data_IF_364160774977
#
_entry.id   IF_364160774977
#
_cell.length_a   1.000
_cell.length_b   1.000
_cell.length_c   1.000
_cell.angle_alpha   90.00
_cell.angle_beta   90.00
_cell.angle_gamma   90.00
#
_symmetry.space_group_name_H-M   'P 1'
#
loop_
_entity.id
_entity.type
_entity.pdbx_description
1 polymer ?
#
# COMPACT_ATOMS: atom_id res chain seq x y z
N UNK A 1 -1.47 22.35 -44.47
CA UNK A 1 -2.32 21.63 -43.93
C UNK A 1 -3.67 22.53 -44.42
N UNK A 2 -4.62 22.20 -44.84
CA UNK A 2 -5.64 22.85 -44.82
C UNK A 2 -7.00 22.31 -44.36
N UNK A 3 -7.76 23.10 -43.26
CA UNK A 3 -9.25 22.42 -42.59
C UNK A 3 -10.14 21.84 -43.31
N UNK A 4 -10.32 20.95 -42.64
CA UNK A 4 -11.21 19.28 -43.42
C UNK A 4 -12.32 19.99 -43.24
N UNK A 5 -13.10 21.15 -42.27
CA UNK A 5 -14.19 20.91 -42.65
C UNK A 5 -14.99 23.13 -43.46
N UNK A 6 -13.74 23.38 -43.49
CA UNK A 6 -14.05 24.80 -43.70
C UNK A 6 -13.26 25.18 -45.13
N UNK A 7 -11.88 24.37 -45.18
CA UNK A 7 -10.89 25.09 -46.35
C UNK A 7 -9.71 26.05 -45.78
N UNK A 8 -9.74 26.46 -44.69
CA UNK A 8 -9.18 27.23 -43.95
C UNK A 8 -7.79 26.88 -43.68
N UNK A 9 -6.75 27.65 -43.87
CA UNK A 9 -5.02 27.73 -44.15
C UNK A 9 -4.39 27.96 -42.94
N UNK A 10 -5.24 28.43 -41.96
CA UNK A 10 -4.52 29.33 -40.61
C UNK A 10 -4.97 28.65 -39.03
N UNK A 11 -4.40 28.65 -38.86
CA UNK A 11 -4.46 27.54 -37.25
C UNK A 11 -3.89 27.96 -36.13
N UNK A 12 -3.99 27.87 -35.21
CA UNK A 12 -3.30 28.43 -33.97
C UNK A 12 -3.10 27.35 -32.53
N UNK A 13 -2.37 27.07 -31.89
CA UNK A 13 -2.33 26.00 -30.85
C UNK A 13 -3.11 26.01 -29.64
N UNK A 14 -4.07 25.68 -29.13
CA UNK A 14 -4.73 25.79 -28.38
C UNK A 14 -4.85 24.52 -27.30
N UNK A 15 -5.10 24.37 -26.08
CA UNK A 15 -5.28 23.49 -25.37
C UNK A 15 -6.76 23.33 -25.35
N UNK A 16 -7.00 21.67 -26.18
CA UNK A 16 -8.88 21.15 -26.23
C UNK A 16 -8.94 20.31 -25.41
N UNK A 17 -10.36 20.33 -25.02
CA UNK A 17 -10.40 19.29 -24.38
C UNK A 17 -11.43 17.99 -25.06
N UNK A 18 -10.93 17.24 -24.65
CA UNK A 18 -10.98 16.06 -26.10
C UNK A 18 -11.92 14.59 -24.84
N UNK A 19 -12.60 13.56 -25.36
CA UNK A 19 -13.18 13.05 -24.25
C UNK A 19 -13.61 11.58 -25.31
N UNK A 20 -12.05 11.14 -25.98
CA UNK A 20 -11.81 9.73 -25.87
C UNK A 20 -12.58 8.51 -25.51
N UNK A 21 -13.31 7.32 -26.17
CA UNK A 21 -13.62 6.66 -25.35
C UNK A 21 -12.72 5.05 -25.22
N UNK A 22 -12.00 5.35 -23.88
CA UNK A 22 -11.14 3.96 -23.88
C UNK A 22 -12.06 2.52 -23.07
N UNK A 23 -11.67 1.61 -23.31
CA UNK A 23 -13.01 0.23 -23.22
C UNK A 23 -13.89 0.50 -23.21
N UNK A 24 -15.11 1.27 -23.24
CA UNK A 24 -16.39 1.62 -22.95
C UNK A 24 -16.66 2.86 -22.32
N UNK A 25 -15.66 3.27 -21.83
CA UNK A 25 -15.83 4.98 -20.69
C UNK A 25 -15.41 6.26 -21.35
N UNK A 26 -15.88 7.01 -21.39
CA UNK A 26 -15.35 8.67 -21.67
C UNK A 26 -14.04 9.08 -21.22
N UNK A 27 -13.22 9.11 -21.32
CA UNK A 27 -12.17 9.83 -20.39
C UNK A 27 -11.80 11.29 -20.86
N UNK A 28 -11.79 11.92 -20.11
CA UNK A 28 -12.01 13.57 -20.19
C UNK A 28 -9.93 13.72 -20.20
N UNK A 29 -9.58 13.98 -21.21
CA UNK A 29 -8.32 14.06 -21.91
C UNK A 29 -7.89 15.65 -22.41
N UNK A 30 -6.94 16.90 -21.59
CA UNK A 30 -6.76 18.18 -22.43
C UNK A 30 -4.94 18.11 -22.76
N UNK A 31 -5.47 18.24 -24.19
CA UNK A 31 -4.10 18.56 -25.05
C UNK A 31 -3.86 19.66 -25.76
N UNK A 32 -2.76 19.82 -26.42
CA UNK A 32 -2.41 21.01 -27.30
C UNK A 32 -3.25 20.24 -28.69
N UNK A 33 -3.43 21.06 -29.74
CA UNK A 33 -4.28 20.62 -30.37
C UNK A 33 -4.31 22.21 -31.54
N UNK A 34 -4.33 21.42 -33.22
CA UNK A 34 -4.00 22.59 -33.88
C UNK A 34 -6.14 23.70 -34.64
N UNK A 35 -5.80 24.41 -33.28
CA UNK A 35 -7.50 24.49 -34.11
C UNK A 35 -7.43 25.84 -34.92
N UNK A 36 -8.29 25.59 -36.45
CA UNK A 36 -8.44 26.59 -37.08
C UNK A 36 -9.23 27.67 -36.82
N UNK A 37 -8.86 28.76 -37.09
CA UNK A 37 -9.48 30.20 -37.25
C UNK A 37 -9.96 30.70 -37.14
N UNK A 38 -10.96 30.25 -38.51
CA UNK A 38 -11.74 30.54 -39.05
C UNK A 38 -13.14 29.98 -38.39
N UNK A 39 -13.16 28.38 -38.38
CA UNK A 39 -14.35 27.51 -38.16
C UNK A 39 -13.98 27.17 -36.32
N UNK A 40 -13.12 27.04 -35.88
CA UNK A 40 -12.70 26.73 -34.39
C UNK A 40 -12.27 24.81 -34.32
N UNK A 41 -12.93 24.34 -35.49
CA UNK A 41 -12.46 23.01 -35.80
C UNK A 41 -11.23 22.41 -35.39
N UNK A 42 -11.13 21.83 -34.14
CA UNK A 42 -9.72 20.87 -33.90
C UNK A 42 -9.50 20.22 -34.61
N UNK A 43 -7.91 20.42 -35.29
CA UNK A 43 -6.95 19.16 -36.24
C UNK A 43 -6.18 18.62 -35.22
N UNK A 44 -6.18 17.44 -35.95
CA UNK A 44 -4.82 16.68 -35.30
C UNK A 44 -4.01 16.45 -36.29
N UNK A 45 -2.80 16.13 -36.68
CA UNK A 45 -1.54 15.05 -36.92
C UNK A 45 -1.53 13.80 -36.61
N UNK A 46 -1.41 12.79 -37.10
CA UNK A 46 -0.63 11.53 -36.24
C UNK A 46 -0.26 11.43 -35.48
N UNK A 47 0.92 12.60 -34.95
CA UNK A 47 1.63 12.17 -33.75
C UNK A 47 1.05 13.05 -32.22
N UNK A 48 -0.12 14.53 -32.84
CA UNK A 48 -0.95 14.45 -31.90
C UNK A 48 -1.90 13.32 -31.65
N UNK A 49 -2.75 12.27 -32.47
CA UNK A 49 -3.40 11.87 -32.32
C UNK A 49 -3.01 10.15 -31.54
N UNK A 50 -1.40 10.15 -31.79
CA UNK A 50 -1.08 9.27 -30.96
C UNK A 50 -0.95 9.65 -29.90
N UNK A 51 -0.47 10.81 -29.39
CA UNK A 51 -0.52 11.45 -28.00
C UNK A 51 -1.93 11.81 -27.27
N UNK A 52 -2.91 11.64 -28.07
CA UNK A 52 -3.88 11.63 -27.33
C UNK A 52 -4.31 10.03 -26.61
N UNK A 53 -4.35 9.19 -27.63
CA UNK A 53 -4.55 7.76 -27.20
C UNK A 53 -3.83 7.25 -26.35
N UNK A 54 -2.56 7.83 -26.21
CA UNK A 54 -1.46 7.35 -24.76
C UNK A 54 -1.97 8.30 -23.80
N UNK A 55 -2.60 9.62 -23.61
CA UNK A 55 -3.02 10.43 -22.40
C UNK A 55 -4.47 10.12 -21.95
N UNK A 56 -5.18 9.38 -22.81
CA UNK A 56 -6.23 9.31 -22.34
C UNK A 56 -6.31 7.63 -21.56
N UNK A 57 -5.61 6.80 -22.84
CA UNK A 57 -5.42 5.48 -21.38
C UNK A 57 -4.39 5.68 -20.42
N UNK A 58 -3.63 6.59 -20.69
CA UNK A 58 -3.23 6.86 -18.75
C UNK A 58 -4.03 7.23 -17.65
N UNK A 59 -4.71 7.99 -18.43
CA UNK A 59 -6.14 8.80 -17.42
C UNK A 59 -6.72 7.80 -17.06
N UNK A 60 -7.36 6.90 -18.00
CA UNK A 60 -7.89 5.45 -17.90
C UNK A 60 -7.58 4.54 -16.72
N UNK A 61 -6.36 4.62 -16.64
CA UNK A 61 -5.60 3.50 -15.76
C UNK A 61 -5.25 4.09 -14.43
N UNK A 62 -4.83 5.91 -14.15
CA UNK A 62 -4.77 6.12 -13.08
C UNK A 62 -6.44 6.31 -12.20
N UNK A 63 -7.19 6.08 -13.32
CA UNK A 63 -9.10 6.22 -12.32
C UNK A 63 -9.39 4.69 -12.11
N UNK A 64 -8.55 3.77 -12.47
CA UNK A 64 -9.00 2.29 -12.84
C UNK A 64 -7.74 1.83 -11.17
N UNK A 65 -6.42 2.49 -10.85
CA UNK A 65 -5.71 1.97 -10.42
C UNK A 65 -4.81 1.00 -11.01
N UNK A 66 -4.63 1.49 -12.43
CA UNK A 66 -3.08 0.67 -13.02
C UNK A 66 -2.07 1.01 -13.18
N UNK A 67 -1.00 0.64 -13.68
CA UNK A 67 -0.02 1.13 -14.09
C UNK A 67 0.08 1.56 -15.43
N UNK A 68 0.30 3.19 -15.49
CA UNK A 68 0.50 4.35 -16.52
C UNK A 68 1.56 3.23 -17.36
N UNK A 69 1.37 3.78 -18.91
CA UNK A 69 2.44 3.39 -19.76
C UNK A 69 3.98 3.87 -18.82
N UNK A 70 4.24 5.22 -18.55
CA UNK A 70 5.11 5.81 -17.99
C UNK A 70 5.88 5.05 -17.18
N UNK A 71 4.69 4.40 -16.00
CA UNK A 71 5.78 3.50 -14.96
C UNK A 71 5.73 2.14 -15.39
N UNK A 72 5.04 1.82 -16.77
CA UNK A 72 5.53 0.46 -17.27
C UNK A 72 6.91 0.43 -18.04
N UNK A 73 6.89 1.64 -18.16
CA UNK A 73 8.52 1.89 -19.20
C UNK A 73 9.81 2.19 -17.92
N UNK A 74 9.15 2.75 -16.66
CA UNK A 74 10.41 3.21 -16.29
C UNK A 74 11.08 1.82 -14.73
N UNK A 75 9.58 0.71 -14.44
CA UNK A 75 9.70 -0.57 -14.26
C UNK A 75 11.11 -1.26 -15.63
N UNK A 76 10.84 -1.07 -16.53
CA UNK A 76 11.64 -2.02 -17.59
C UNK A 76 12.80 -1.44 -17.73
N UNK A 77 12.91 0.25 -17.61
CA UNK A 77 14.60 1.33 -17.29
C UNK A 77 15.04 0.85 -16.24
N UNK A 78 14.80 0.82 -15.17
CA UNK A 78 15.23 0.66 -13.92
C UNK A 78 16.04 -0.76 -13.59
N UNK A 79 15.12 -1.77 -14.41
CA UNK A 79 15.66 -3.30 -14.54
C UNK A 79 16.82 -3.26 -15.81
N UNK A 80 17.02 -2.35 -16.34
CA UNK A 80 18.23 -2.32 -17.36
C UNK A 80 17.70 -2.56 -18.66
N UNK A 81 16.81 -3.42 -18.56
CA UNK A 81 16.38 -4.37 -19.86
C UNK A 81 15.38 -3.20 -21.20
N UNK A 82 15.92 -4.17 -21.99
CA UNK A 82 15.23 -4.25 -23.37
C UNK A 82 13.62 -4.41 -23.67
N UNK A 83 12.83 -4.08 -24.32
CA UNK A 83 11.54 -4.64 -24.64
C UNK A 83 11.13 -6.03 -24.55
N UNK A 84 12.14 -6.88 -25.02
CA UNK A 84 11.99 -7.84 -25.93
C UNK A 84 12.50 -8.93 -24.33
N UNK A 85 13.39 -8.05 -23.62
CA UNK A 85 14.07 -8.89 -22.32
C UNK A 85 13.13 -8.94 -21.14
N UNK A 86 12.61 -7.83 -21.48
CA UNK A 86 11.13 -7.20 -20.44
C UNK A 86 10.30 -8.45 -20.59
N UNK A 87 10.11 -8.42 -22.44
CA UNK A 87 8.70 -9.20 -22.44
C UNK A 87 8.94 -11.20 -22.18
N UNK A 88 10.36 -11.56 -21.97
CA UNK A 88 10.93 -12.70 -21.34
C UNK A 88 10.46 -12.81 -19.89
N UNK A 89 11.14 -11.61 -19.92
CA UNK A 89 11.02 -11.65 -18.01
C UNK A 89 9.26 -11.86 -17.44
N UNK A 90 8.55 -11.20 -17.89
CA UNK A 90 7.81 -11.33 -17.61
C UNK A 90 6.73 -12.58 -18.65
N UNK A 91 7.20 -13.08 -19.07
CA UNK A 91 6.63 -14.29 -19.83
C UNK A 91 5.79 -13.68 -20.74
N UNK A 92 5.91 -12.94 -21.53
CA UNK A 92 4.51 -12.68 -22.48
C UNK A 92 5.31 -12.19 -23.88
N UNK A 93 4.32 -11.90 -24.72
CA UNK A 93 4.46 -11.53 -25.43
C UNK A 93 5.53 -9.63 -25.79
N UNK A 94 6.07 -10.28 -26.87
CA UNK A 94 7.15 -8.66 -26.91
C UNK A 94 6.24 -7.58 -27.20
N UNK A 95 4.98 -8.04 -28.35
CA UNK A 95 3.94 -7.04 -28.56
C UNK A 95 2.97 -7.01 -27.58
N UNK A 96 2.78 -7.12 -26.22
CA UNK A 96 2.18 -6.80 -25.26
C UNK A 96 3.27 -5.84 -24.42
N UNK A 97 4.63 -5.64 -24.54
CA UNK A 97 5.32 -4.36 -23.82
C UNK A 97 5.27 -3.57 -24.62
N UNK A 98 5.09 -3.48 -26.45
CA UNK A 98 5.06 -2.56 -27.46
C UNK A 98 3.82 -2.03 -26.93
N UNK A 99 2.58 -3.02 -27.27
CA UNK A 99 1.32 -2.33 -26.59
C UNK A 99 1.21 -1.45 -25.09
N UNK A 100 1.27 -1.73 -24.17
CA UNK A 100 1.40 -1.62 -22.87
C UNK A 100 2.26 -0.13 -23.08
N UNK A 101 3.24 0.14 -23.38
CA UNK A 101 4.09 1.33 -23.28
C UNK A 101 3.63 2.58 -24.19
N UNK A 102 2.77 2.14 -24.74
CA UNK A 102 2.28 2.97 -25.76
C UNK A 102 0.38 3.47 -25.82
N UNK A 103 -0.34 3.01 -25.92
CA UNK A 103 -2.02 3.41 -25.79
C UNK A 103 -2.51 2.29 -25.28
N UNK A 104 -2.39 0.77 -25.21
CA UNK A 104 -3.04 0.00 -25.12
C UNK A 104 -3.08 -0.54 -23.33
N UNK A 105 -4.59 -0.33 -22.60
CA UNK A 105 -4.25 -0.90 -21.52
C UNK A 105 -4.26 -1.91 -21.24
N UNK A 106 -3.39 -2.64 -20.31
CA UNK A 106 -3.04 -3.79 -19.71
C UNK A 106 -4.40 -4.15 -19.21
N UNK A 107 -4.47 -5.59 -19.04
CA UNK A 107 -5.59 -6.14 -17.77
C UNK A 107 -5.32 -6.11 -16.72
N UNK A 108 -6.23 -6.18 -15.45
CA UNK A 108 -5.38 -6.17 -13.97
C UNK A 108 -4.31 -7.25 -13.97
N UNK A 109 -4.80 -8.25 -14.24
CA UNK A 109 -3.44 -9.64 -13.97
C UNK A 109 -2.13 -9.44 -14.46
N UNK A 110 -2.18 -9.04 -15.65
CA UNK A 110 -0.89 -8.25 -15.98
C UNK A 110 0.23 -7.28 -15.52
N UNK A 111 -0.86 -6.34 -14.87
CA UNK A 111 -0.45 -5.43 -14.01
C UNK A 111 -0.42 -6.14 -13.03
N UNK A 112 -1.04 -6.90 -11.80
CA UNK A 112 -0.33 -7.28 -10.88
C UNK A 112 0.80 -7.98 -10.90
N UNK A 113 1.02 -9.04 -12.03
CA UNK A 113 1.95 -9.88 -12.54
C UNK A 113 3.41 -8.74 -12.86
N UNK A 114 3.18 -7.59 -13.64
CA UNK A 114 4.07 -6.35 -13.50
C UNK A 114 4.88 -6.35 -12.39
N UNK A 115 3.85 -5.59 -11.09
CA UNK A 115 4.23 -5.53 -10.09
C UNK A 115 4.98 -5.99 -9.34
N UNK A 116 4.59 -7.31 -9.19
CA UNK A 116 4.95 -8.70 -8.36
C UNK A 116 6.48 -9.12 -8.66
N UNK A 117 6.48 -8.50 -9.83
CA UNK A 117 8.29 -8.78 -10.76
C UNK A 117 8.93 -7.48 -10.62
N UNK A 118 8.41 -6.29 -10.88
CA UNK A 118 8.94 -5.57 -10.82
C UNK A 118 9.15 -4.01 -9.56
N UNK A 119 8.36 -4.44 -8.41
CA UNK A 119 8.27 -3.43 -7.55
C UNK A 119 8.84 -4.34 -6.35
N UNK A 120 10.02 -4.87 -5.71
CA UNK A 120 9.80 -4.74 -4.67
C UNK A 120 9.17 -5.12 -3.26
N UNK A 121 8.87 -4.01 -2.97
CA UNK A 121 7.91 -3.57 -1.79
C UNK A 121 6.56 -4.59 -2.27
N UNK A 122 6.07 -4.44 -3.57
CA UNK A 122 4.40 -4.89 -3.79
C UNK A 122 5.10 -6.76 -3.41
N UNK A 123 6.04 -6.81 -4.32
CA UNK A 123 6.49 -8.74 -4.05
C UNK A 123 6.49 -8.94 -2.45
N UNK A 124 7.71 -8.15 -1.44
CA UNK A 124 7.59 -8.30 0.00
C UNK A 124 6.14 -8.56 0.10
N UNK A 125 5.23 -7.54 0.54
CA UNK A 125 3.70 -7.37 0.57
C UNK A 125 3.05 -8.50 0.34
N UNK A 126 2.86 -8.86 -0.96
CA UNK A 126 2.49 -9.96 -1.33
C UNK A 126 2.96 -11.60 -0.49
N UNK A 127 4.55 -11.54 -0.96
CA UNK A 127 4.54 -12.77 -0.28
C UNK A 127 4.47 -13.12 1.79
N UNK A 128 4.49 -11.94 2.21
CA UNK A 128 3.51 -11.85 3.96
C UNK A 128 1.89 -11.84 3.58
N UNK A 129 1.29 -11.59 2.51
CA UNK A 129 0.17 -11.91 2.64
C UNK A 129 -0.20 -13.05 2.17
N UNK A 130 0.19 -13.60 1.47
CA UNK A 130 0.74 -15.34 1.59
C UNK A 130 0.83 -16.03 2.27
N UNK A 131 2.07 -15.52 3.20
CA UNK A 131 2.27 -16.84 4.20
C UNK A 131 1.39 -16.22 5.50
N UNK A 132 0.23 -15.24 5.58
CA UNK A 132 -0.60 -14.93 6.33
C UNK A 132 -1.80 -15.60 6.30
N UNK A 133 -2.03 -15.66 4.94
CA UNK A 133 -3.17 -16.87 4.43
C UNK A 133 -3.30 -18.09 4.75
N UNK A 134 -2.04 -18.32 4.27
CA UNK A 134 -1.82 -19.76 4.43
C UNK A 134 -1.70 -20.38 6.00
N UNK A 135 -1.39 -19.06 6.94
CA UNK A 135 -1.23 -19.71 8.81
C UNK A 135 -2.27 -20.12 8.93
N UNK A 136 -2.48 -20.91 9.89
CA UNK A 136 -3.93 -21.33 10.51
C UNK A 136 -4.18 -20.85 11.77
N UNK A 137 -5.24 -20.05 12.43
CA UNK A 137 -4.64 -20.20 13.82
C UNK A 137 -4.64 -20.69 15.11
N UNK A 138 -3.54 -20.41 15.71
CA UNK A 138 -2.74 -21.22 16.84
C UNK A 138 -2.51 -20.47 18.01
N UNK A 139 -2.16 -21.19 19.31
CA UNK A 139 -1.79 -20.48 20.32
C UNK A 139 -0.91 -19.19 20.11
N UNK A 140 0.02 -19.16 19.04
CA UNK A 140 1.75 -18.13 18.75
C UNK A 140 1.24 -16.89 17.67
N UNK A 141 -0.24 -16.93 17.44
CA UNK A 141 -1.15 -15.73 16.89
C UNK A 141 -2.24 -15.03 17.70
N UNK A 142 -2.57 -16.33 18.86
CA UNK A 142 -3.68 -16.05 19.64
C UNK A 142 -5.52 -15.84 19.20
N UNK A 143 -5.48 -17.43 18.52
CA UNK A 143 -6.18 -18.14 17.77
C UNK A 143 -6.73 -17.61 16.69
N UNK A 144 -5.99 -16.15 16.31
CA UNK A 144 -6.48 -15.80 15.12
C UNK A 144 -5.60 -15.52 13.54
N UNK A 145 -5.98 -15.92 12.79
CA UNK A 145 -5.40 -15.61 11.24
C UNK A 145 -5.23 -13.90 11.27
N UNK A 146 -3.95 -13.68 10.93
CA UNK A 146 -3.18 -12.16 11.15
C UNK A 146 -4.05 -11.68 10.06
N UNK A 147 -4.32 -10.18 10.04
CA UNK A 147 -5.29 -9.11 9.57
C UNK A 147 -4.09 -7.71 9.06
N UNK A 148 -3.44 -8.20 8.06
CA UNK A 148 -2.67 -6.74 7.52
C UNK A 148 -3.57 -5.68 7.93
N UNK A 149 -5.27 -5.36 7.28
CA UNK A 149 -5.98 -4.43 7.52
C UNK A 149 -6.10 -4.23 8.96
N UNK A 150 -6.36 -4.67 9.96
CA UNK A 150 -6.64 -4.82 11.06
C UNK A 150 -5.31 -4.27 12.41
N UNK A 151 -4.17 -4.76 11.40
CA UNK A 151 -2.45 -4.42 11.80
C UNK A 151 -2.26 -2.95 11.55
N UNK A 152 -2.45 -2.91 9.98
CA UNK A 152 -2.50 -1.15 9.93
C UNK A 152 -3.82 -0.34 10.55
N UNK A 153 -4.57 -0.63 10.75
CA UNK A 153 -5.34 0.43 11.41
C UNK A 153 -5.02 0.70 13.25
N UNK A 154 -5.32 -0.70 13.76
CA UNK A 154 -4.36 -0.44 15.00
C UNK A 154 -3.42 0.17 14.88
N UNK A 155 -2.15 -0.09 14.11
CA UNK A 155 -1.23 0.97 13.90
C UNK A 155 -1.77 2.98 14.09
N UNK A 156 -2.25 2.63 12.96
CA UNK A 156 -3.04 4.21 12.87
C UNK A 156 -3.77 4.89 13.95
N UNK A 157 -4.65 3.64 14.50
CA UNK A 157 -4.89 4.56 15.72
C UNK A 157 -3.71 5.00 16.85
N UNK A 158 -2.78 4.19 16.98
CA UNK A 158 -1.84 4.06 18.12
C UNK A 158 -0.95 5.02 18.73
N UNK A 159 -0.40 5.07 17.23
CA UNK A 159 0.72 5.48 16.68
C UNK A 159 0.34 7.63 16.93
N UNK A 160 -1.02 7.83 17.53
CA UNK A 160 -0.85 9.03 17.48
C UNK A 160 -0.80 9.19 18.89
N UNK A 161 -0.54 8.28 19.69
CA UNK A 161 -0.19 8.53 21.03
C UNK A 161 1.29 7.83 21.71
N UNK A 162 2.03 7.13 20.88
CA UNK A 162 3.53 6.42 20.80
C UNK A 162 4.21 7.59 20.55
N UNK A 163 5.18 7.74 21.64
CA UNK A 163 6.19 8.47 21.36
C UNK A 163 7.23 8.38 20.27
N UNK A 164 7.63 6.59 19.84
CA UNK A 164 8.21 6.05 19.26
C UNK A 164 7.62 4.99 18.68
N UNK A 165 8.71 4.00 17.86
CA UNK A 165 8.44 2.96 16.93
C UNK A 165 8.62 1.75 17.97
N UNK A 166 9.68 2.17 18.57
CA UNK A 166 9.99 1.03 20.04
C UNK A 166 9.15 1.15 20.72
N UNK A 167 8.03 1.84 21.41
CA UNK A 167 7.39 1.92 22.05
C UNK A 167 5.79 1.41 21.36
N UNK A 168 5.85 1.87 20.17
CA UNK A 168 4.49 1.11 19.53
C UNK A 168 4.75 -0.53 19.56
N UNK A 169 5.75 -0.99 19.04
CA UNK A 169 5.99 -2.67 19.28
C UNK A 169 5.19 -2.55 20.36
N UNK A 170 5.43 -2.62 21.55
CA UNK A 170 4.95 -2.85 23.06
C UNK A 170 3.77 -2.54 22.99
N UNK A 171 3.09 -1.33 22.61
CA UNK A 171 1.90 -0.75 22.53
C UNK A 171 1.11 -2.19 21.52
N UNK A 172 1.64 -2.24 20.67
CA UNK A 172 0.65 -3.41 19.67
C UNK A 172 1.17 -5.01 20.53
N UNK A 173 1.72 -5.54 21.38
CA UNK A 173 1.94 -6.51 21.97
C UNK A 173 1.33 -6.58 23.14
N UNK A 174 0.99 -5.44 23.92
CA UNK A 174 -0.20 -5.40 24.90
C UNK A 174 -1.51 -5.17 24.09
N UNK A 175 -2.17 -4.47 23.09
CA UNK A 175 -2.74 -4.36 22.20
C UNK A 175 -3.81 -6.39 21.96
N UNK A 176 -2.63 -7.13 21.35
CA UNK A 176 -2.53 -8.61 21.23
C UNK A 176 -3.09 -9.29 22.27
N UNK A 177 -2.17 -9.41 23.16
CA UNK A 177 -1.87 -10.15 24.56
C UNK A 177 -3.43 -9.60 25.11
N UNK A 178 -3.46 -8.38 25.53
CA UNK A 178 -4.90 -7.62 26.45
C UNK A 178 -6.10 -8.30 25.93
N UNK A 179 -6.24 -8.35 24.86
CA UNK A 179 -7.24 -8.89 23.71
C UNK A 179 -7.56 -10.03 23.96
N UNK A 180 -6.72 -11.43 24.04
CA UNK A 180 -6.77 -12.76 24.23
C UNK A 180 -6.94 -12.61 25.49
N UNK A 181 -6.09 -12.29 26.74
CA UNK A 181 -6.62 -11.91 27.97
C UNK A 181 -7.94 -12.25 28.11
N UNK A 182 -8.49 -11.08 27.62
CA UNK A 182 -10.05 -11.27 28.04
C UNK A 182 -10.88 -12.11 27.25
N UNK A 183 -10.92 -12.27 25.84
CA UNK A 183 -11.69 -12.65 24.53
C UNK A 183 -11.13 -14.25 24.33
N UNK A 184 -10.03 -14.71 24.55
CA UNK A 184 -9.56 -15.87 23.87
C UNK A 184 -9.29 -16.02 22.44
N UNK A 185 -8.88 -14.65 22.09
CA UNK A 185 -8.63 -14.33 20.69
C UNK A 185 -7.89 -13.11 20.29
N UNK A 186 -6.43 -12.93 19.85
CA UNK A 186 -6.02 -11.71 19.81
C UNK A 186 -6.88 -10.60 18.82
N UNK A 187 -6.04 -9.27 19.06
CA UNK A 187 -6.58 -8.32 18.33
C UNK A 187 -6.22 -8.48 16.76
N UNK A 188 -5.55 -8.76 16.53
CA UNK A 188 -5.16 -8.61 14.70
C UNK A 188 -4.31 -9.98 14.46
N UNK A 189 -4.03 -11.00 15.16
CA UNK A 189 -3.78 -12.31 14.65
C UNK A 189 -1.62 -12.32 14.67
N UNK A 190 -1.41 -11.04 15.32
CA UNK A 190 0.08 -10.48 15.16
C UNK A 190 1.18 -11.96 16.43
N UNK A 191 1.87 -12.35 15.34
CA UNK A 191 3.14 -13.20 16.27
C UNK A 191 3.91 -11.91 16.68
N UNK A 192 4.95 -12.70 17.95
CA UNK A 192 5.42 -11.22 18.33
C UNK A 192 7.32 -12.43 19.02
N UNK A 193 8.20 -11.91 18.94
CA UNK A 193 9.49 -12.52 19.07
C UNK A 193 9.80 -11.64 20.01
N UNK A 194 10.91 -11.98 20.91
CA UNK A 194 11.70 -11.25 21.76
C UNK A 194 12.90 -10.85 20.77
N UNK A 195 13.10 -9.80 21.58
CA UNK A 195 14.31 -8.93 20.45
C UNK A 195 15.11 -7.94 21.84
N UNK A 196 16.30 -7.55 21.14
CA UNK A 196 16.89 -6.70 22.63
C UNK A 196 16.38 -5.83 23.25
N UNK A 197 15.14 -4.72 22.45
CA UNK A 197 14.77 -3.71 22.75
C UNK A 197 13.33 -4.19 23.29
N UNK A 198 13.21 -5.64 23.70
CA UNK A 198 11.16 -6.06 24.39
C UNK A 198 11.31 -6.68 22.87
N UNK A 199 9.34 -7.05 23.44
CA UNK A 199 8.90 -8.28 22.15
C UNK A 199 8.63 -7.20 20.81
N UNK A 200 8.67 -7.69 20.22
CA UNK A 200 8.72 -6.47 18.60
C UNK A 200 7.34 -8.40 17.73
N UNK A 201 6.90 -7.29 16.75
CA UNK A 201 5.88 -8.33 15.90
C UNK A 201 6.92 -8.98 14.37
N UNK A 202 6.13 -9.59 14.36
CA UNK A 202 6.93 -10.50 13.13
C UNK A 202 6.73 -9.46 11.61
N UNK A 203 7.90 -9.50 11.28
CA UNK A 203 7.89 -8.27 9.66
C UNK A 203 6.90 -6.95 10.15
N UNK A 204 7.59 -6.59 11.29
CA UNK A 204 7.26 -4.94 12.06
C UNK A 204 8.07 -3.71 10.86
N UNK A 205 9.23 -4.45 10.39
CA UNK A 205 9.79 -3.20 9.46
C UNK A 205 8.63 -3.31 7.88
N UNK A 206 8.63 -4.48 7.60
CA UNK A 206 7.90 -4.45 6.01
C UNK A 206 6.83 -3.97 6.06
N UNK A 207 5.86 -4.15 7.30
CA UNK A 207 4.53 -3.68 7.74
C UNK A 207 4.96 -2.37 7.57
N UNK A 208 5.62 -1.57 8.09
CA UNK A 208 5.68 0.17 8.53
C UNK A 208 6.18 0.53 7.17
N UNK A 209 7.09 -0.04 6.31
CA UNK A 209 7.75 -0.01 4.76
C UNK A 209 6.33 0.04 3.95
N UNK A 210 5.42 -0.43 4.04
CA UNK A 210 4.65 -0.46 2.98
C UNK A 210 3.10 -0.26 3.11
N UNK A 211 2.97 0.52 4.98
CA UNK A 211 1.98 1.98 5.08
C UNK A 211 2.67 3.21 4.34
N UNK A 212 4.29 3.16 4.54
CA UNK A 212 5.05 4.32 4.11
C UNK A 212 4.62 4.42 2.53
N UNK A 213 4.75 3.33 1.80
CA UNK A 213 4.84 3.59 0.21
C UNK A 213 2.99 3.52 0.24
N UNK A 214 2.52 2.70 1.19
CA UNK A 214 1.09 3.53 0.59
C UNK A 214 0.71 4.89 0.82
N UNK A 215 1.21 5.72 1.41
CA UNK A 215 1.30 6.70 1.93
C UNK A 215 0.03 6.71 3.22
N UNK A 216 0.04 5.81 4.15
CA UNK A 216 -0.69 5.57 5.27
C UNK A 216 0.10 6.37 6.45
N UNK A 217 1.11 6.24 6.43
CA UNK A 217 2.25 7.41 7.15
C UNK A 217 3.20 7.92 7.12
N UNK A 218 3.77 8.59 7.69
CA UNK A 218 4.99 9.59 6.76
C UNK A 218 5.42 9.62 7.86
N UNK A 219 7.18 9.64 7.30
CA UNK A 219 8.47 9.90 8.51
C UNK A 219 8.67 11.35 9.20
N UNK A 220 8.71 11.43 10.30
CA UNK A 220 8.80 12.66 10.93
C UNK A 220 10.38 12.74 11.81
N UNK A 221 11.38 13.44 11.34
CA UNK A 221 12.28 13.37 11.93
C UNK A 221 13.45 12.19 11.15
N UNK A 222 14.08 11.33 12.65
CA UNK A 222 15.19 10.34 12.28
C UNK A 222 14.56 9.17 12.20
N UNK A 223 12.92 9.26 13.13
CA UNK A 223 12.62 7.53 13.72
C UNK A 223 11.01 7.76 13.85
N UNK A 224 10.47 9.01 13.78
CA UNK A 224 8.95 9.21 14.51
C UNK A 224 8.38 8.77 13.29
N UNK A 225 7.01 8.35 13.46
CA UNK A 225 6.05 8.31 12.16
C UNK A 225 4.63 8.82 12.55
N UNK A 226 3.64 9.63 11.36
CA UNK A 226 2.86 10.39 11.36
C UNK A 226 1.26 9.51 11.23
N UNK A 227 0.46 9.60 11.26
CA UNK A 227 -0.30 9.05 10.46
C UNK A 227 -1.06 10.61 9.00
N UNK A 228 -1.46 9.83 7.78
CA UNK A 228 -1.71 10.84 7.04
C UNK A 228 -3.16 10.50 7.31
N UNK A 229 -3.80 10.01 7.26
CA UNK A 229 -5.38 9.24 7.44
C UNK A 229 -6.04 8.55 9.40
N UNK A 230 -6.90 8.90 9.11
CA UNK A 230 -7.86 7.89 10.47
C UNK A 230 -7.54 6.47 10.29
N UNK A 231 -7.33 6.05 11.36
CA UNK A 231 -7.53 4.25 11.23
C UNK A 231 -9.55 4.83 11.27
N UNK A 232 -9.81 3.11 10.59
CA UNK A 232 -11.50 2.79 10.23
C UNK A 232 -11.57 1.63 11.30
N UNK A 233 -12.23 2.25 11.79
CA UNK A 233 -12.78 1.31 13.83
C UNK A 233 -13.54 0.56 13.19
N UNK A 234 -14.57 0.53 11.76
CA UNK A 234 -15.47 -0.20 11.61
C UNK A 234 -14.84 -1.75 11.11
N UNK A 235 -13.55 -1.78 11.67
CA UNK A 235 -12.66 -3.29 10.97
C UNK A 235 -12.99 -3.64 12.27
N UNK A 236 -13.61 -3.45 13.75
CA UNK A 236 -13.21 -3.82 14.73
C UNK A 236 -14.75 -3.85 15.66
N UNK A 237 -14.77 -5.20 15.88
CA UNK A 237 -16.36 -5.13 17.02
C UNK A 237 -15.82 -4.44 18.02
N UNK A 238 -17.17 -4.34 18.88
CA UNK A 238 -16.91 -3.87 19.97
C UNK A 238 -16.36 -3.78 21.07
N UNK A 239 -15.88 -5.27 21.77
CA UNK A 239 -14.55 -5.42 22.14
C UNK A 239 -13.41 -5.06 21.59
N UNK A 240 -13.12 -5.30 20.33
CA UNK A 240 -11.72 -5.22 20.35
C UNK A 240 -11.56 -3.66 19.88
N UNK A 241 -12.50 -2.61 19.63
CA UNK A 241 -12.39 -1.83 19.94
C UNK A 241 -12.58 -1.00 21.57
N UNK A 242 -13.05 -1.74 21.97
CA UNK A 242 -12.31 -1.46 23.77
C UNK A 242 -11.36 -1.47 23.98
N UNK A 243 -10.99 -2.91 23.67
CA UNK A 243 -9.35 -2.59 23.87
C UNK A 243 -8.03 -2.39 23.45
N UNK A 244 -8.61 -1.43 21.93
CA UNK A 244 -7.86 -0.56 21.33
C UNK A 244 -8.13 0.93 22.42
N UNK A 245 -9.34 1.57 22.86
CA UNK A 245 -9.68 2.69 23.61
C UNK A 245 -8.71 2.40 24.85
N UNK A 246 -8.52 1.60 25.53
CA UNK A 246 -8.12 0.84 26.94
C UNK A 246 -6.24 1.18 26.61
N UNK A 247 -6.28 0.45 25.54
CA UNK A 247 -4.65 1.12 25.22
C UNK A 247 -3.98 2.13 24.95
N UNK A 248 -4.94 2.68 24.14
CA UNK A 248 -5.08 4.36 23.82
C UNK A 248 -4.72 4.97 25.54
N UNK A 249 -5.78 5.08 26.09
CA UNK A 249 -5.82 5.53 27.52
C UNK A 249 -4.69 5.50 28.47
N UNK A 250 -3.65 3.89 28.62
CA UNK A 250 -2.64 3.67 29.26
C UNK A 250 -1.70 4.36 28.51
N UNK A 251 -1.09 4.66 27.23
CA UNK A 251 -0.71 5.10 26.57
C UNK A 251 -0.44 6.71 26.34
N UNK A 252 -1.56 6.98 26.33
CA UNK A 252 -1.89 8.94 26.40
C UNK A 252 -0.98 9.43 27.61
N UNK A 253 -1.09 8.57 28.65
CA UNK A 253 -0.43 9.40 29.95
C UNK A 253 1.43 10.15 30.33
N UNK A 254 1.98 8.95 29.47
CA UNK A 254 3.47 9.00 28.95
C UNK A 254 4.23 8.63 27.72
N UNK A 255 3.33 8.69 26.94
CA UNK A 255 4.00 8.10 25.72
C UNK A 255 4.17 6.85 25.24
N UNK A 256 3.54 5.54 26.03
CA UNK A 256 3.86 4.32 26.40
C UNK A 256 5.03 3.91 27.31
N UNK A 257 5.76 4.69 27.85
CA UNK A 257 6.98 4.30 28.70
C UNK A 257 6.76 3.32 29.34
N UNK A 258 5.47 3.26 30.22
CA UNK A 258 5.46 2.75 31.53
C UNK A 258 5.27 0.72 30.86
N UNK A 259 4.69 0.99 29.73
CA UNK A 259 4.13 -0.48 28.79
C UNK A 259 5.60 -0.78 28.30
N UNK A 260 6.51 0.25 27.88
CA UNK A 260 7.67 -0.17 27.62
C UNK A 260 8.69 -0.52 28.65
N UNK A 261 8.59 -0.25 29.77
CA UNK A 261 9.12 -0.58 31.23
C UNK A 261 8.81 -2.46 30.79
N UNK A 262 7.56 -1.88 31.60
CA UNK A 262 6.98 -3.55 32.15
C UNK A 262 7.04 -4.79 30.68
N UNK A 263 7.12 -4.31 29.49
CA UNK A 263 7.25 -5.20 28.09
C UNK A 263 8.45 -6.15 28.32
N UNK A 264 9.98 -5.51 29.52
CA UNK A 264 11.19 -6.12 29.81
C UNK A 264 10.79 -7.29 31.19
N UNK A 265 9.82 -6.74 31.42
CA UNK A 265 9.62 -7.80 32.98
C UNK A 265 8.62 -8.83 32.49
N UNK A 266 7.99 -9.19 31.42
CA UNK A 266 7.22 -9.76 31.00
C UNK A 266 7.45 -10.97 30.78
N UNK A 267 6.80 -12.41 31.21
CA UNK A 267 7.07 -13.66 31.34
C UNK A 267 7.28 -14.67 30.03
N UNK A 268 6.47 -13.70 29.52
CA UNK A 268 6.83 -14.15 27.32
C UNK A 268 8.03 -13.54 26.95
N UNK A 269 8.36 -12.13 27.40
CA UNK A 269 9.39 -12.40 26.74
C UNK A 269 10.72 -12.60 27.48
N UNK A 270 10.65 -12.72 28.79
CA UNK A 270 11.93 -13.38 29.50
C UNK A 270 12.04 -15.18 29.16
N UNK A 271 11.41 -15.50 29.31
CA UNK A 271 11.13 -16.91 29.04
C UNK A 271 11.02 -17.64 27.70
N UNK A 272 10.85 -16.88 26.78
CA UNK A 272 10.57 -17.11 25.06
C UNK A 272 12.38 -17.30 24.60
N UNK A 273 12.66 -17.86 24.12
CA UNK A 273 14.12 -17.55 23.38
C UNK A 273 14.45 -16.91 22.23
N UNK A 274 15.41 -15.75 21.84
CA UNK A 274 15.53 -15.01 21.17
C UNK A 274 15.28 -15.43 19.77
N UNK A 275 14.69 -15.19 19.32
CA UNK A 275 13.87 -14.97 17.43
C UNK A 275 12.75 -16.64 17.64
N UNK A 276 12.81 -16.51 19.18
CA UNK A 276 11.33 -17.67 18.76
C UNK A 276 9.79 -16.99 19.06
N UNK A 277 8.85 -17.62 18.31
CA UNK A 277 7.73 -16.92 18.52
C UNK A 277 7.18 -16.79 19.88
N UNK A 278 6.40 -15.66 21.09
CA UNK A 278 6.24 -15.58 22.01
C UNK A 278 4.32 -16.41 22.54
N UNK A 279 4.62 -17.26 22.79
CA UNK A 279 3.27 -17.90 23.13
C UNK A 279 1.93 -17.38 24.02
N UNK A 280 0.49 -17.17 23.24
CA UNK A 280 -0.31 -15.84 23.60
C UNK A 280 -0.76 -16.76 25.27
N UNK A 281 0.33 -17.61 25.79
CA UNK A 281 -1.00 -18.72 26.66
C UNK A 281 0.40 -17.70 27.96
N UNK A 282 1.16 -16.84 27.72
CA UNK A 282 1.56 -15.51 28.61
C UNK A 282 0.68 -14.34 29.05
N UNK A 283 -0.53 -14.17 28.22
CA UNK A 283 -1.44 -13.33 28.55
C UNK A 283 -1.76 -13.13 29.99
N UNK A 284 -1.75 -15.07 30.17
CA UNK A 284 -2.83 -15.31 31.61
C UNK A 284 -1.93 -14.34 33.31
N UNK A 285 -0.62 -14.18 32.75
CA UNK A 285 0.47 -13.24 33.79
C UNK A 285 0.39 -11.62 32.82
N UNK A 286 -0.17 -11.41 32.52
CA UNK A 286 -0.09 -9.91 31.77
C UNK A 286 0.07 -8.98 32.44
N UNK A 287 0.64 -7.94 33.17
CA UNK A 287 1.05 -7.08 33.78
C UNK A 287 0.45 -5.68 34.00
N UNK A 288 -1.08 -5.62 32.96
CA UNK A 288 -1.74 -5.16 32.65
C UNK A 288 -3.10 -5.22 32.89
#
# INVERSE_FOLDING_TARGET
MECLQCGGTQFQEQKVRFNPEVKGECVETVMDALVCEQCQTPMMDSKQMNGLRKAAADAYRKTHGLLTSGEIVHFRETLGMSQAAFAAYLNVGEASIKRWETYAVQDPSQDEHMRLKCDEAYAELNALQVQWKCRAPDIFNGNRRFSLEMMKHTILYLIRAAKSPLYLNKVLFYADFLHFKSFGKSLTGAQFVPLEYGPCPDQFQNIISCMEKQGLITKTGTHNFQPTQPADLTLFDDHEQQTLKTIYKLIRLDGGKHLYDLSHEEAGFKKTPPGKTISYTFAEDLLI
#
